data_IF_782613711910
#
_entry.id   IF_782613711910
#
_cell.length_a   1.000
_cell.length_b   1.000
_cell.length_c   1.000
_cell.angle_alpha   90.00
_cell.angle_beta   90.00
_cell.angle_gamma   90.00
#
_symmetry.space_group_name_H-M   'P 1'
#
loop_
_entity.id
_entity.type
_entity.pdbx_description
1 polymer ?
#
# COMPACT_ATOMS: atom_id res chain seq x y z
N UNK A 1 -8.03 31.01 -35.64
CA UNK A 1 -8.39 30.26 -33.96
C UNK A 1 -7.51 29.27 -33.82
N UNK A 2 -6.53 29.35 -33.12
CA UNK A 2 -5.67 28.27 -33.07
C UNK A 2 -6.01 27.76 -31.78
N UNK A 3 -7.06 26.32 -31.59
CA UNK A 3 -7.28 25.44 -29.96
C UNK A 3 -6.30 25.48 -29.39
N UNK A 4 -5.47 25.90 -28.45
CA UNK A 4 -4.86 25.13 -27.41
C UNK A 4 -5.14 24.02 -26.59
N UNK A 5 -4.78 22.94 -26.81
CA UNK A 5 -5.13 21.51 -25.92
C UNK A 5 -4.22 21.91 -24.63
N UNK A 6 -4.66 22.15 -23.31
CA UNK A 6 -3.99 22.30 -22.31
C UNK A 6 -3.90 20.29 -22.19
N UNK A 7 -2.71 19.63 -21.78
CA UNK A 7 -2.37 19.07 -21.71
C UNK A 7 -2.81 18.49 -19.94
N UNK A 8 -3.11 17.31 -19.59
CA UNK A 8 -3.53 17.10 -18.00
C UNK A 8 -2.09 16.69 -17.84
N UNK A 9 -2.03 16.97 -16.35
CA UNK A 9 -1.38 16.98 -15.44
C UNK A 9 -1.11 14.98 -14.85
N UNK A 10 0.09 14.40 -15.45
CA UNK A 10 0.28 12.84 -15.54
C UNK A 10 1.68 12.91 -15.47
N UNK A 11 2.43 12.13 -14.18
CA UNK A 11 3.51 12.36 -14.08
C UNK A 11 4.23 11.19 -12.81
N UNK A 12 5.35 10.35 -13.07
CA UNK A 12 6.07 9.58 -12.46
C UNK A 12 6.16 10.09 -10.77
N UNK A 13 6.34 9.69 -9.89
CA UNK A 13 6.63 10.63 -8.71
C UNK A 13 7.65 9.82 -7.57
N UNK A 14 8.09 10.50 -6.91
CA UNK A 14 8.25 9.95 -4.97
C UNK A 14 7.58 10.92 -4.64
N UNK A 15 6.45 10.84 -3.46
CA UNK A 15 6.09 11.84 -2.54
C UNK A 15 6.64 11.90 -1.31
N UNK A 16 6.66 12.77 -0.52
CA UNK A 16 7.11 12.88 0.85
C UNK A 16 5.54 13.22 1.39
N UNK A 17 5.28 12.45 2.24
CA UNK A 17 4.21 12.72 2.92
C UNK A 17 4.16 12.93 4.65
N UNK A 18 3.96 14.10 4.55
CA UNK A 18 3.58 14.99 6.26
C UNK A 18 5.32 14.87 6.79
N UNK A 19 6.39 14.96 6.17
CA UNK A 19 7.83 15.06 6.64
C UNK A 19 8.48 13.89 6.62
N UNK A 20 7.77 12.64 6.63
CA UNK A 20 8.17 11.35 7.51
C UNK A 20 7.97 10.04 7.31
N UNK A 21 7.00 10.50 6.22
CA UNK A 21 6.44 8.85 5.15
C UNK A 21 6.43 9.05 3.86
N UNK A 22 7.08 8.26 3.13
CA UNK A 22 7.35 8.48 1.51
C UNK A 22 6.21 7.27 0.69
N UNK A 23 5.64 7.69 -0.39
CA UNK A 23 4.65 7.14 -1.03
C UNK A 23 5.44 7.02 -2.82
N UNK A 24 5.48 6.31 -3.53
CA UNK A 24 6.16 6.22 -5.08
C UNK A 24 4.73 5.84 -5.86
N UNK A 25 4.42 6.12 -7.25
CA UNK A 25 3.36 5.94 -8.11
C UNK A 25 3.62 6.76 -8.79
N UNK A 26 2.29 6.98 -10.02
CA UNK A 26 1.70 7.62 -10.72
C UNK A 26 0.79 8.70 -10.67
N UNK A 27 1.21 10.06 -10.76
CA UNK A 27 0.42 11.25 -9.59
C UNK A 27 -0.67 12.20 -10.66
N UNK A 28 -1.10 12.24 -10.73
CA UNK A 28 -2.41 12.73 -11.57
C UNK A 28 -2.89 14.01 -10.78
N UNK A 29 -4.30 14.65 -11.16
CA UNK A 29 -5.22 15.41 -10.23
C UNK A 29 -6.61 15.37 -10.35
N UNK A 30 -6.94 14.91 -8.89
CA UNK A 30 -8.57 14.06 -8.81
C UNK A 30 -9.16 15.47 -8.42
N UNK A 31 -10.99 15.26 -8.36
CA UNK A 31 -11.65 16.27 -7.53
C UNK A 31 -12.59 15.28 -7.04
N UNK A 32 -12.87 15.07 -5.87
CA UNK A 32 -13.76 14.73 -5.37
C UNK A 32 -14.54 16.04 -4.07
N UNK A 33 -15.94 16.17 -4.44
CA UNK A 33 -16.34 16.69 -3.87
C UNK A 33 -16.04 18.33 -3.66
N UNK A 34 -15.63 18.40 -4.69
CA UNK A 34 -15.17 20.00 -4.93
C UNK A 34 -14.17 20.24 -4.58
N UNK A 35 -13.44 19.47 -3.49
CA UNK A 35 -12.15 18.78 -3.79
C UNK A 35 -10.83 18.60 -4.05
N UNK A 36 -9.47 19.41 -4.31
CA UNK A 36 -8.88 18.63 -5.65
C UNK A 36 -7.79 18.01 -4.55
N UNK A 37 -6.99 16.67 -5.19
CA UNK A 37 -6.63 15.60 -4.44
C UNK A 37 -5.22 15.37 -5.58
N UNK A 38 -4.33 15.56 -5.00
CA UNK A 38 -3.01 14.37 -5.60
C UNK A 38 -3.62 13.48 -5.62
N UNK A 39 -4.22 12.48 -6.60
CA UNK A 39 -4.17 11.14 -6.57
C UNK A 39 -2.52 10.65 -6.99
N UNK A 40 -2.44 9.12 -6.14
CA UNK A 40 -1.09 8.60 -6.06
C UNK A 40 -1.54 6.72 -6.77
N UNK A 41 -1.52 6.55 -8.03
CA UNK A 41 -1.77 5.41 -8.18
C UNK A 41 -0.09 4.55 -8.12
N UNK A 42 -0.15 3.60 -6.87
CA UNK A 42 0.94 2.89 -6.66
C UNK A 42 1.14 1.52 -7.37
N UNK A 43 1.97 1.00 -8.30
CA UNK A 43 2.15 0.00 -8.90
C UNK A 43 1.55 -1.15 -8.26
N UNK A 44 1.50 -2.35 -8.86
CA UNK A 44 1.87 -3.89 -7.89
C UNK A 44 3.25 -4.05 -7.85
N UNK A 45 4.06 -4.59 -6.77
CA UNK A 45 5.37 -5.14 -7.13
C UNK A 45 4.77 -7.14 -6.80
N UNK A 46 5.99 -7.42 -7.43
CA UNK A 46 6.42 -9.14 -7.80
C UNK A 46 6.82 -9.15 -6.71
N UNK A 47 6.45 -10.63 -6.09
CA UNK A 47 7.02 -11.19 -4.90
C UNK A 47 8.80 -11.28 -5.25
N UNK A 48 9.37 -11.45 -4.17
CA UNK A 48 10.40 -11.25 -3.70
C UNK A 48 11.49 -11.54 -2.42
N UNK A 49 11.39 -13.46 -2.87
CA UNK A 49 12.17 -14.32 -1.91
C UNK A 49 10.96 -14.83 -0.72
N UNK A 50 11.26 -13.96 0.23
CA UNK A 50 10.29 -13.86 1.46
C UNK A 50 9.11 -12.95 1.43
N UNK A 51 9.16 -12.02 0.85
CA UNK A 51 8.29 -10.69 0.52
C UNK A 51 7.55 -11.43 -1.01
N UNK A 52 6.20 -10.70 0.25
CA UNK A 52 4.88 -11.13 -0.92
C UNK A 52 4.50 -10.14 -1.74
N UNK A 53 3.94 -10.48 -3.06
CA UNK A 53 3.18 -9.66 -4.18
C UNK A 53 2.57 -8.51 -3.17
N UNK A 54 2.72 -7.38 -4.15
CA UNK A 54 1.77 -6.50 -3.53
C UNK A 54 0.37 -6.24 -4.70
N UNK A 55 -0.61 -5.50 -4.37
CA UNK A 55 -1.53 -5.24 -5.61
C UNK A 55 -1.00 -3.75 -5.97
N UNK A 56 -1.72 -3.57 -7.29
CA UNK A 56 -1.44 -1.59 -6.89
C UNK A 56 -2.64 -0.93 -6.66
N UNK A 57 -2.70 0.35 -5.81
CA UNK A 57 -4.09 0.52 -5.32
C UNK A 57 -3.34 2.02 -5.56
N UNK A 58 -4.75 2.70 -5.00
CA UNK A 58 -4.65 4.45 -5.38
C UNK A 58 -5.03 5.16 -3.64
N UNK A 59 -4.30 5.76 -3.67
CA UNK A 59 -4.39 6.85 -2.23
C UNK A 59 -4.53 8.42 -2.90
N UNK A 60 -5.25 9.14 -1.85
CA UNK A 60 -5.69 10.46 -2.72
C UNK A 60 -5.44 11.26 -1.26
N UNK A 61 -4.35 12.34 -1.46
CA UNK A 61 -3.94 12.97 -1.05
C UNK A 61 -4.07 14.95 -1.07
N UNK A 62 -5.02 15.34 0.04
CA UNK A 62 -4.62 16.97 0.02
C UNK A 62 -3.28 17.47 -0.07
N UNK A 63 -3.27 18.99 0.05
CA UNK A 63 -1.77 19.83 -0.59
C UNK A 63 -1.26 19.35 0.72
N UNK A 64 -1.93 19.58 1.92
CA UNK A 64 -1.82 19.76 3.66
C UNK A 64 -1.12 18.46 3.93
N UNK A 65 -0.71 17.33 3.55
CA UNK A 65 -0.53 16.01 3.48
C UNK A 65 1.03 16.08 2.84
N UNK A 66 1.51 16.94 1.74
CA UNK A 66 2.20 16.57 0.71
C UNK A 66 3.73 17.64 0.95
N UNK A 67 4.70 17.55 1.95
CA UNK A 67 5.69 17.91 2.18
C UNK A 67 7.04 18.13 0.81
N UNK A 68 7.08 17.56 0.01
CA UNK A 68 7.98 17.12 -0.92
C UNK A 68 7.09 16.09 -2.48
N UNK A 69 7.63 16.84 -3.42
CA UNK A 69 7.43 15.86 -4.47
C UNK A 69 8.76 16.12 -5.29
N UNK A 70 9.04 14.52 -5.03
CA UNK A 70 10.51 14.35 -6.59
C UNK A 70 9.99 13.91 -8.11
N UNK A 71 9.76 14.44 -8.79
CA UNK A 71 9.39 13.77 -10.00
C UNK A 71 10.58 12.97 -10.88
N UNK A 72 10.20 11.75 -11.42
CA UNK A 72 11.52 10.91 -11.52
C UNK A 72 10.55 9.97 -13.09
N UNK A 73 11.55 8.91 -13.74
CA UNK A 73 11.09 8.19 -14.96
C UNK A 73 10.00 7.16 -13.56
N UNK A 74 9.39 5.80 -15.03
CA UNK A 74 8.71 5.11 -14.46
C UNK A 74 9.58 3.95 -13.40
N UNK A 75 10.36 3.92 -14.01
CA UNK A 75 11.91 2.70 -13.96
C UNK A 75 11.89 3.09 -12.16
N UNK A 76 12.30 4.83 -12.07
CA UNK A 76 12.61 4.62 -10.43
C UNK A 76 11.50 5.06 -10.05
N UNK A 77 10.38 5.17 -9.93
CA UNK A 77 9.35 5.44 -9.03
C UNK A 77 8.81 3.77 -8.67
N UNK A 78 9.06 2.66 -10.09
CA UNK A 78 8.45 1.31 -9.54
C UNK A 78 9.63 1.00 -8.55
N UNK A 79 11.03 1.00 -8.66
CA UNK A 79 11.78 0.54 -7.75
C UNK A 79 11.89 1.39 -6.35
N UNK A 80 11.42 2.30 -6.28
CA UNK A 80 10.93 3.05 -4.79
C UNK A 80 9.78 2.67 -4.48
N UNK A 81 8.90 2.01 -5.31
CA UNK A 81 6.98 1.67 -4.74
C UNK A 81 7.60 0.26 -4.19
N UNK A 82 8.63 -0.74 -4.93
CA UNK A 82 9.35 -1.84 -4.20
C UNK A 82 9.73 -1.51 -2.94
N UNK A 83 10.90 -0.73 -2.86
CA UNK A 83 10.96 -0.27 -1.53
C UNK A 83 10.70 -0.23 -0.61
N UNK A 84 9.77 0.86 -0.74
CA UNK A 84 8.54 1.52 0.06
C UNK A 84 7.53 0.55 0.44
N UNK A 85 7.33 -0.39 0.21
CA UNK A 85 6.56 -1.17 0.48
C UNK A 85 4.94 -1.00 0.79
N UNK A 86 4.59 0.51 0.68
CA UNK A 86 3.51 0.80 1.76
C UNK A 86 2.11 -0.09 1.33
N UNK A 87 1.24 -0.43 2.02
CA UNK A 87 0.16 -1.01 1.86
C UNK A 87 -1.22 -0.31 1.99
N UNK A 88 -2.26 -0.71 1.09
CA UNK A 88 -3.69 0.54 1.05
C UNK A 88 -4.15 0.48 2.54
N UNK A 89 -4.03 -0.76 3.48
CA UNK A 89 -4.05 -1.31 4.39
C UNK A 89 -2.87 -1.32 5.43
N UNK A 90 -3.74 -0.80 6.94
CA UNK A 90 -2.46 -1.32 7.60
C UNK A 90 -2.73 -2.75 8.20
N UNK A 91 -1.58 -3.40 8.07
CA UNK A 91 -1.15 -4.38 8.72
C UNK A 91 -1.33 -5.37 9.86
N UNK A 92 -1.04 -4.62 10.82
CA UNK A 92 -1.87 -4.60 12.21
C UNK A 92 -3.17 -4.95 12.49
N UNK A 93 -3.96 -4.28 11.87
CA UNK A 93 -5.66 -3.63 11.67
C UNK A 93 -6.36 -5.22 10.96
N UNK A 94 -5.39 -5.48 9.99
CA UNK A 94 -5.95 -6.59 9.44
C UNK A 94 -5.68 -7.71 9.61
N UNK A 95 -4.40 -7.91 10.43
CA UNK A 95 -4.59 -9.03 11.60
C UNK A 95 -5.39 -9.44 12.55
N UNK A 96 -5.68 -8.16 13.26
CA UNK A 96 -6.37 -7.98 14.33
C UNK A 96 -8.34 -8.73 13.56
N UNK A 97 -8.30 -7.71 12.42
CA UNK A 97 -9.73 -8.54 12.02
C UNK A 97 -9.70 -9.62 11.42
N UNK A 98 -8.70 -10.04 10.86
CA UNK A 98 -8.55 -11.86 10.48
C UNK A 98 -8.63 -13.18 11.89
N UNK A 99 -8.19 -12.24 12.88
CA UNK A 99 -8.38 -12.96 14.29
C UNK A 99 -9.88 -13.06 14.74
N UNK A 100 -10.85 -11.96 14.99
CA UNK A 100 -12.26 -12.04 15.03
C UNK A 100 -12.97 -12.42 13.97
N UNK A 101 -12.51 -12.82 12.86
CA UNK A 101 -13.39 -13.92 11.73
C UNK A 101 -13.45 -14.71 12.26
N UNK A 102 -15.05 -15.28 12.53
CA UNK A 102 -15.60 -16.46 12.57
C UNK A 102 -14.87 -17.44 12.19
N UNK A 103 -14.15 -18.59 12.24
CA UNK A 103 -14.00 -19.62 11.53
C UNK A 103 -14.91 -19.91 10.65
N UNK A 104 -14.63 -19.86 9.01
CA UNK A 104 -15.33 -19.79 7.96
C UNK A 104 -14.60 -21.41 7.71
N UNK A 105 -15.84 -22.35 8.56
CA UNK A 105 -15.93 -23.69 8.45
C UNK A 105 -15.39 -24.76 9.90
N UNK A 106 -16.46 -25.05 10.50
CA UNK A 106 -16.26 -25.47 11.86
C UNK A 106 -15.23 -26.78 12.26
N UNK A 107 -13.82 -26.05 12.42
CA UNK A 107 -13.48 -26.73 13.08
C UNK A 107 -12.43 -26.04 14.32
N UNK A 108 -13.26 -26.79 15.62
CA UNK A 108 -12.75 -25.93 16.52
C UNK A 108 -11.23 -25.72 16.44
N UNK A 109 -10.96 -24.77 17.15
CA UNK A 109 -9.26 -24.25 17.57
C UNK A 109 -9.20 -25.11 18.34
N UNK A 110 -7.90 -25.99 17.73
CA UNK A 110 -7.30 -26.50 18.43
C UNK A 110 -6.28 -26.18 18.70
N UNK A 111 -5.85 -25.53 20.14
CA UNK A 111 -5.33 -25.55 21.28
C UNK A 111 -4.07 -26.28 21.02
N UNK A 112 -3.02 -26.27 20.81
CA UNK A 112 -1.82 -27.26 20.82
C UNK A 112 -1.88 -27.87 22.52
N UNK A 113 -2.62 -29.14 22.30
CA UNK A 113 -2.27 -29.31 24.08
C UNK A 113 -0.60 -30.00 24.14
N UNK A 114 -0.20 -28.79 25.14
CA UNK A 114 1.32 -29.00 25.35
C UNK A 114 1.43 -30.60 25.67
N UNK A 115 2.06 -31.99 25.22
CA UNK A 115 2.22 -33.24 25.19
C UNK A 115 2.86 -33.20 26.69
N UNK A 116 2.51 -32.88 28.16
CA UNK A 116 3.33 -33.49 28.71
C UNK A 116 4.44 -34.08 29.22
N UNK A 117 5.40 -34.50 29.24
CA UNK A 117 6.61 -34.94 29.50
C UNK A 117 6.18 -36.53 29.85
N UNK A 118 5.24 -37.03 30.06
CA UNK A 118 4.79 -38.20 31.89
C UNK A 118 4.79 -39.17 31.02
N UNK A 119 4.90 -39.37 29.54
CA UNK A 119 4.00 -40.06 29.21
C UNK A 119 5.13 -41.48 28.07
N UNK A 120 6.18 -41.05 28.25
CA UNK A 120 7.50 -41.93 27.29
C UNK A 120 7.48 -43.25 28.69
N UNK A 121 7.07 -45.00 28.03
CA UNK A 121 8.17 -45.44 28.55
C UNK A 121 9.49 -45.91 28.20
N UNK A 122 9.87 -46.45 29.48
CA UNK A 122 11.56 -46.39 29.92
C UNK A 122 11.98 -47.28 28.06
#
# INVERSE_FOLDING_TARGET
MTTLTTEKFDQWAIVELFGHQRIAGRITEQTIGGCAFVRIDVPACEADGSIPATQAFTKLFGNGAIYGVSFVDEQTARIAARQLRVQPINTYELRRALQDLPSIGGMPSRQPELIEDNDLPY
#
